data_IF_559159418203
#
_entry.id   IF_559159418203
#
_cell.length_a   1.000
_cell.length_b   1.000
_cell.length_c   1.000
_cell.angle_alpha   90.00
_cell.angle_beta   90.00
_cell.angle_gamma   90.00
#
_symmetry.space_group_name_H-M   'P 1'
#
loop_
_entity.id
_entity.type
_entity.pdbx_description
1 polymer ?
#
# COMPACT_ATOMS: atom_id res chain seq x y z
N UNK A 1 -52.04 53.79 -54.81
CA UNK A 1 -53.09 53.75 -55.99
C UNK A 1 -53.63 52.64 -55.41
N UNK A 2 -55.00 52.71 -54.75
CA UNK A 2 -55.99 52.91 -55.61
C UNK A 2 -56.64 51.78 -56.29
N UNK A 3 -57.43 51.03 -55.73
CA UNK A 3 -59.24 51.13 -56.13
C UNK A 3 -58.92 49.62 -56.51
N UNK A 4 -60.48 48.86 -56.27
CA UNK A 4 -62.39 49.13 -56.15
C UNK A 4 -62.76 48.40 -55.67
N UNK A 5 -64.12 48.32 -54.49
CA UNK A 5 -64.80 47.41 -55.04
C UNK A 5 -65.54 47.49 -55.97
N UNK A 6 -66.61 46.32 -56.74
CA UNK A 6 -67.84 46.40 -56.00
C UNK A 6 -68.56 45.29 -55.99
N UNK A 7 -69.70 45.06 -55.11
CA UNK A 7 -71.06 45.27 -55.02
C UNK A 7 -71.83 44.05 -55.74
N UNK A 8 -72.80 43.26 -54.78
CA UNK A 8 -74.61 43.30 -54.72
C UNK A 8 -74.50 41.88 -56.17
N UNK A 9 -75.67 41.15 -55.73
CA UNK A 9 -77.24 41.11 -55.49
C UNK A 9 -77.70 39.72 -55.04
N UNK A 10 -78.51 39.69 -53.85
CA UNK A 10 -79.62 39.57 -53.92
C UNK A 10 -80.48 39.30 -54.69
N UNK A 11 -81.03 38.08 -53.88
CA UNK A 11 -82.33 37.05 -54.62
C UNK A 11 -83.09 36.16 -53.47
N UNK A 12 -84.29 36.45 -53.10
CA UNK A 12 -84.96 35.52 -51.98
C UNK A 12 -85.97 34.45 -52.62
N UNK A 13 -86.90 33.48 -52.09
CA UNK A 13 -87.13 32.35 -52.11
C UNK A 13 -88.35 31.45 -52.77
N UNK A 14 -88.23 30.13 -52.81
CA UNK A 14 -89.11 29.65 -51.95
C UNK A 14 -89.30 28.37 -51.54
N UNK A 15 -89.85 28.07 -50.30
CA UNK A 15 -91.29 27.18 -49.74
C UNK A 15 -90.83 25.57 -49.85
N UNK A 16 -90.98 24.98 -48.82
CA UNK A 16 -91.71 23.92 -48.23
C UNK A 16 -91.69 22.85 -48.67
N UNK A 17 -91.60 21.72 -48.05
CA UNK A 17 -91.23 20.29 -47.74
C UNK A 17 -90.93 19.42 -46.19
N UNK A 18 -91.87 19.30 -45.59
CA UNK A 18 -92.34 18.02 -44.43
C UNK A 18 -91.03 16.85 -44.32
N UNK A 19 -90.78 17.21 -42.70
CA UNK A 19 -90.19 15.96 -42.14
C UNK A 19 -90.39 14.32 -42.22
N UNK A 20 -89.43 13.66 -42.23
CA UNK A 20 -89.83 13.12 -40.95
C UNK A 20 -88.92 12.87 -39.27
N UNK A 21 -89.50 12.99 -38.28
CA UNK A 21 -88.71 12.76 -37.13
C UNK A 21 -87.96 11.55 -37.29
N UNK A 22 -86.29 11.27 -36.61
CA UNK A 22 -86.07 10.33 -35.83
C UNK A 22 -85.57 10.34 -34.63
N UNK A 23 -85.29 9.81 -33.49
CA UNK A 23 -85.51 9.44 -32.19
C UNK A 23 -83.98 10.09 -31.58
N UNK A 24 -84.36 11.14 -30.50
CA UNK A 24 -83.31 11.60 -30.09
C UNK A 24 -82.53 10.65 -29.02
N UNK A 25 -81.62 9.79 -29.33
CA UNK A 25 -80.80 9.23 -27.94
C UNK A 25 -80.22 10.41 -27.34
N UNK A 26 -80.63 10.59 -26.25
CA UNK A 26 -79.95 10.65 -24.99
C UNK A 26 -79.19 10.49 -24.46
N UNK A 27 -78.07 10.95 -25.15
CA UNK A 27 -76.85 10.57 -23.72
C UNK A 27 -76.64 11.13 -22.35
N UNK A 28 -76.31 10.79 -21.90
CA UNK A 28 -76.02 11.40 -20.16
C UNK A 28 -75.14 12.15 -20.15
N UNK A 29 -75.29 13.62 -20.15
CA UNK A 29 -74.40 14.83 -20.16
C UNK A 29 -73.83 14.75 -18.96
N UNK A 30 -72.78 14.46 -18.56
CA UNK A 30 -72.06 14.33 -17.17
C UNK A 30 -72.15 16.02 -16.69
N UNK A 31 -72.69 16.53 -16.17
CA UNK A 31 -72.90 17.65 -15.23
C UNK A 31 -72.01 18.59 -15.30
N UNK A 32 -71.67 19.96 -15.44
CA UNK A 32 -70.68 20.69 -15.59
C UNK A 32 -70.14 20.42 -14.22
N UNK A 33 -70.75 20.34 -12.91
CA UNK A 33 -70.19 19.93 -11.42
C UNK A 33 -69.67 18.51 -11.52
N UNK A 34 -69.93 17.77 -12.23
CA UNK A 34 -69.23 16.63 -12.10
C UNK A 34 -68.33 16.26 -12.96
N UNK A 35 -67.80 17.51 -14.10
CA UNK A 35 -66.70 17.18 -14.71
C UNK A 35 -65.71 17.65 -13.77
N UNK A 36 -65.83 18.84 -13.45
CA UNK A 36 -65.12 20.09 -11.90
C UNK A 36 -64.81 18.87 -11.20
N UNK A 37 -65.88 18.04 -10.45
CA UNK A 37 -65.01 16.98 -9.34
C UNK A 37 -64.15 15.89 -9.54
N UNK A 38 -64.18 15.25 -11.32
CA UNK A 38 -63.56 14.18 -12.07
C UNK A 38 -62.24 14.89 -12.20
N UNK A 39 -62.39 16.22 -12.15
CA UNK A 39 -60.76 16.73 -12.64
C UNK A 39 -59.92 16.97 -11.47
N UNK A 40 -60.88 17.83 -10.11
CA UNK A 40 -60.21 17.87 -9.04
C UNK A 40 -59.40 16.30 -8.18
N UNK A 41 -60.21 15.19 -8.53
CA UNK A 41 -60.22 13.72 -8.67
C UNK A 41 -58.78 12.81 -9.10
N UNK A 42 -58.31 13.59 -10.42
CA UNK A 42 -57.63 13.13 -11.05
C UNK A 42 -56.12 14.19 -10.68
N UNK A 43 -55.93 15.10 -10.42
CA UNK A 43 -55.11 15.96 -9.57
C UNK A 43 -54.67 15.36 -8.85
N UNK A 44 -55.57 14.90 -7.21
CA UNK A 44 -55.35 14.31 -6.20
C UNK A 44 -55.08 13.14 -6.39
N UNK A 45 -55.19 12.07 -7.52
CA UNK A 45 -54.75 10.76 -7.34
C UNK A 45 -53.31 11.50 -7.89
N UNK A 46 -53.19 12.14 -9.54
CA UNK A 46 -51.85 12.55 -9.75
C UNK A 46 -50.76 13.20 -8.20
N UNK A 47 -51.29 14.26 -8.06
CA UNK A 47 -50.73 14.45 -6.55
C UNK A 47 -50.15 13.27 -5.75
N UNK A 48 -51.00 12.45 -4.80
CA UNK A 48 -50.51 11.60 -4.41
C UNK A 48 -49.88 10.11 -4.97
N UNK A 49 -49.62 10.26 -6.41
CA UNK A 49 -48.83 9.13 -7.12
C UNK A 49 -47.40 9.92 -7.03
N UNK A 50 -47.74 10.98 -7.51
CA UNK A 50 -46.04 11.88 -7.34
C UNK A 50 -46.00 11.66 -6.00
N UNK A 51 -46.28 12.24 -4.99
CA UNK A 51 -46.59 11.56 -3.76
C UNK A 51 -45.36 10.81 -3.23
N UNK A 52 -46.00 9.74 -3.89
CA UNK A 52 -45.96 8.67 -3.11
C UNK A 52 -44.91 8.05 -4.05
N UNK A 53 -44.18 8.23 -5.43
CA UNK A 53 -42.84 8.18 -5.66
C UNK A 53 -41.70 9.09 -5.00
N UNK A 54 -42.13 9.93 -4.99
CA UNK A 54 -41.05 10.81 -3.89
C UNK A 54 -40.80 10.32 -2.95
N UNK A 55 -41.73 9.88 -1.93
CA UNK A 55 -41.09 9.37 -0.98
C UNK A 55 -40.34 7.82 -0.89
N UNK A 56 -40.87 7.19 -1.62
CA UNK A 56 -40.16 5.66 -1.97
C UNK A 56 -38.74 6.07 -2.60
N UNK A 57 -38.44 6.63 -3.56
CA UNK A 57 -37.09 7.26 -4.23
C UNK A 57 -36.12 7.84 -2.92
N UNK A 58 -36.69 8.44 -2.52
CA UNK A 58 -35.85 9.24 -1.16
C UNK A 58 -35.51 8.07 0.36
N UNK A 59 -36.37 6.87 -0.31
CA UNK A 59 -36.32 5.76 0.96
C UNK A 59 -35.29 4.69 0.23
N UNK A 60 -35.14 4.46 -0.91
CA UNK A 60 -34.78 3.39 -1.58
C UNK A 60 -33.20 4.25 -2.48
N UNK A 61 -33.08 6.03 -2.46
CA UNK A 61 -31.89 6.22 -2.51
C UNK A 61 -31.35 7.44 -1.87
N UNK A 62 -30.52 6.78 -1.19
CA UNK A 62 -29.47 7.63 -0.08
C UNK A 62 -28.06 8.49 -0.83
N UNK A 63 -28.86 10.22 -0.40
CA UNK A 63 -27.90 10.57 -0.72
C UNK A 63 -27.10 11.94 0.09
N UNK A 64 -26.03 12.25 0.06
CA UNK A 64 -25.21 13.19 0.80
C UNK A 64 -24.51 13.92 0.18
N UNK A 65 -24.52 15.26 0.50
CA UNK A 65 -23.48 16.29 0.07
C UNK A 65 -21.97 16.55 0.47
N UNK A 66 -22.20 15.57 1.88
CA UNK A 66 -21.19 15.70 2.27
C UNK A 66 -20.12 14.91 1.99
N UNK A 67 -19.36 14.35 1.04
CA UNK A 67 -18.59 13.74 0.64
C UNK A 67 -17.44 14.14 -0.19
N UNK A 68 -16.60 13.41 0.03
CA UNK A 68 -15.08 13.85 -0.97
C UNK A 68 -14.08 12.62 -1.44
N UNK A 69 -13.31 12.61 -2.42
CA UNK A 69 -12.61 11.29 -3.05
C UNK A 69 -11.12 11.85 -1.86
N UNK A 70 -10.86 10.78 -1.56
CA UNK A 70 -9.59 10.51 -0.76
C UNK A 70 -8.49 8.88 -1.46
N UNK A 71 -7.53 9.23 -1.39
CA UNK A 71 -6.74 8.31 -1.73
C UNK A 71 -5.19 8.46 -0.74
N UNK A 72 -4.87 6.90 -0.76
CA UNK A 72 -3.36 6.88 0.22
C UNK A 72 -2.26 7.72 -0.42
N UNK A 73 -1.96 9.15 0.19
CA UNK A 73 -1.06 9.44 -0.24
C UNK A 73 0.20 9.09 0.40
N UNK A 74 1.31 8.60 -0.54
CA UNK A 74 2.45 7.88 0.05
C UNK A 74 3.46 9.26 -0.05
N UNK A 75 4.22 9.51 0.97
CA UNK A 75 5.39 10.47 1.14
C UNK A 75 6.19 9.75 0.53
N UNK A 76 7.35 10.23 0.09
CA UNK A 76 8.72 9.69 -0.49
C UNK A 76 9.68 10.64 0.23
N UNK A 77 10.18 9.76 0.83
CA UNK A 77 11.53 10.58 2.05
C UNK A 77 12.70 9.67 1.57
N UNK A 78 13.93 10.40 1.52
CA UNK A 78 15.67 10.44 1.84
C UNK A 78 15.68 8.94 2.93
N UNK A 79 16.12 8.18 2.18
CA UNK A 79 16.77 7.13 3.41
C UNK A 79 18.02 7.33 3.88
N UNK A 80 19.11 8.28 3.11
CA UNK A 80 20.27 8.21 3.02
C UNK A 80 20.66 10.21 2.83
N UNK A 81 21.42 10.75 3.22
CA UNK A 81 21.72 12.26 3.21
C UNK A 81 22.45 12.69 1.95
N UNK A 82 22.43 13.72 1.89
CA UNK A 82 23.02 14.10 0.48
C UNK A 82 22.66 15.29 0.06
N UNK A 83 23.52 15.83 -1.63
CA UNK A 83 23.27 16.61 -1.91
C UNK A 83 22.53 15.72 -3.34
N UNK A 84 21.43 16.86 -4.18
CA UNK A 84 20.79 15.85 -5.11
C UNK A 84 21.24 16.68 -6.06
N UNK A 85 21.93 15.21 -7.29
CA UNK A 85 22.29 15.90 -8.26
C UNK A 85 21.22 16.20 -9.65
N UNK A 86 20.09 15.60 -9.45
CA UNK A 86 19.40 15.33 -10.20
C UNK A 86 17.54 15.09 -10.02
N UNK A 87 16.51 15.84 -10.30
CA UNK A 87 15.29 15.35 -10.28
C UNK A 87 14.88 15.32 -11.53
N UNK A 88 14.49 14.06 -11.48
CA UNK A 88 13.76 13.63 -13.03
C UNK A 88 12.32 13.49 -12.79
N UNK A 89 11.45 14.12 -12.72
CA UNK A 89 10.47 14.20 -12.40
C UNK A 89 9.66 15.90 -11.78
N UNK A 90 8.30 16.09 -12.24
CA UNK A 90 7.84 17.58 -12.34
C UNK A 90 6.41 17.42 -11.38
N UNK A 91 6.08 18.34 -10.99
CA UNK A 91 4.92 18.59 -10.43
C UNK A 91 3.58 17.81 -11.11
N UNK A 92 2.69 17.14 -10.71
CA UNK A 92 1.68 16.60 -11.50
C UNK A 92 2.06 15.35 -12.84
N UNK A 93 2.84 15.02 -12.78
CA UNK A 93 3.38 13.82 -13.58
C UNK A 93 2.90 12.64 -12.87
N UNK A 94 2.62 11.95 -14.47
CA UNK A 94 2.45 10.86 -13.71
C UNK A 94 3.83 9.41 -13.82
N UNK A 95 3.79 8.66 -12.74
CA UNK A 95 4.77 7.83 -12.46
C UNK A 95 4.56 6.25 -12.59
N UNK A 96 5.52 5.21 -13.00
CA UNK A 96 5.22 3.90 -12.71
C UNK A 96 6.05 3.81 -11.39
N UNK A 97 5.66 2.55 -11.04
CA UNK A 97 6.41 1.70 -10.01
C UNK A 97 8.38 1.46 -10.86
N UNK A 98 8.97 1.90 -9.77
CA UNK A 98 10.53 2.00 -10.41
C UNK A 98 11.20 2.30 -11.05
N UNK A 99 9.88 4.03 -11.71
CA UNK A 99 10.75 4.81 -12.33
C UNK A 99 11.91 5.65 -11.51
N UNK A 100 12.74 6.39 -11.85
CA UNK A 100 13.86 7.27 -11.19
C UNK A 100 13.59 8.69 -10.68
N UNK A 101 13.05 8.77 -9.27
CA UNK A 101 12.83 10.62 -9.28
C UNK A 101 13.76 11.09 -8.97
N UNK A 102 14.44 10.90 -7.91
CA UNK A 102 15.69 11.72 -7.41
C UNK A 102 17.24 10.76 -7.55
N UNK A 103 17.97 11.37 -7.43
CA UNK A 103 19.63 10.92 -8.06
C UNK A 103 19.99 11.57 -6.77
N UNK A 104 21.09 11.31 -5.52
CA UNK A 104 21.54 11.57 -4.84
C UNK A 104 23.02 11.54 -4.88
N UNK A 105 23.75 12.91 -4.90
CA UNK A 105 25.51 12.65 -5.31
C UNK A 105 25.98 10.83 -4.41
N UNK A 106 26.42 10.58 -5.64
CA UNK A 106 26.74 9.11 -4.70
C UNK A 106 28.21 8.92 -4.03
N UNK A 107 29.09 10.01 -5.01
CA UNK A 107 30.79 9.76 -4.36
C UNK A 107 31.55 9.77 -3.04
N UNK A 108 30.53 10.08 -1.95
CA UNK A 108 30.72 9.41 -0.61
C UNK A 108 30.61 7.84 -0.10
N UNK A 109 29.21 7.43 -0.79
CA UNK A 109 28.75 6.24 -0.79
C UNK A 109 29.47 5.16 -1.44
N UNK A 110 29.98 5.61 -2.68
CA UNK A 110 31.01 4.74 -3.25
C UNK A 110 32.39 4.59 -2.61
N UNK A 111 32.65 5.82 -2.37
CA UNK A 111 34.05 5.60 -1.35
C UNK A 111 34.02 4.63 -0.35
N UNK A 112 32.92 4.93 0.63
CA UNK A 112 32.56 4.19 1.77
C UNK A 112 32.44 2.35 1.37
N UNK A 113 31.98 2.15 -0.14
CA UNK A 113 31.51 0.85 -0.55
C UNK A 113 33.20 0.38 -1.00
N UNK A 114 33.91 1.23 -1.55
CA UNK A 114 35.05 1.02 -1.67
C UNK A 114 36.17 0.53 -0.52
N UNK A 115 35.69 1.31 -0.01
CA UNK A 115 36.42 1.12 1.54
C UNK A 115 35.83 -0.46 2.33
N UNK A 116 34.69 -0.52 2.47
CA UNK A 116 33.96 -1.84 3.03
C UNK A 116 34.82 -3.03 2.01
N UNK A 117 34.52 -2.70 0.79
CA UNK A 117 34.91 -4.04 -0.44
C UNK A 117 36.66 -4.03 0.23
N UNK A 118 37.63 -3.49 -0.17
CA UNK A 118 38.93 -3.43 0.54
C UNK A 118 38.86 -4.30 1.88
N UNK A 119 38.23 -4.04 3.19
CA UNK A 119 38.46 -4.33 4.27
C UNK A 119 37.92 -5.65 4.07
N UNK A 120 37.08 -6.36 3.50
CA UNK A 120 36.52 -7.78 3.04
C UNK A 120 38.09 -8.59 2.68
N UNK A 121 38.76 -7.72 1.87
CA UNK A 121 39.85 -8.28 0.86
C UNK A 121 40.91 -8.79 1.80
N UNK A 122 41.21 -8.11 2.92
CA UNK A 122 42.37 -7.66 4.19
C UNK A 122 41.60 -9.04 4.76
N UNK A 123 40.18 -9.53 5.19
CA UNK A 123 39.94 -10.39 5.86
C UNK A 123 40.31 -11.41 5.65
N UNK A 124 39.82 -11.21 4.20
CA UNK A 124 39.94 -12.64 3.46
C UNK A 124 41.54 -13.17 3.32
N UNK A 125 42.22 -12.37 3.23
CA UNK A 125 43.60 -12.38 2.83
C UNK A 125 44.61 -12.60 4.58
N UNK A 126 43.68 -12.36 5.72
CA UNK A 126 44.66 -12.56 6.66
C UNK A 126 44.35 -14.20 7.55
N UNK A 127 42.48 -14.56 6.86
CA UNK A 127 42.11 -15.82 7.28
C UNK A 127 43.03 -16.95 6.09
N UNK A 128 43.59 -16.29 5.18
CA UNK A 128 43.80 -17.35 4.24
C UNK A 128 45.40 -17.59 4.77
N UNK A 129 46.32 -16.41 5.53
CA UNK A 129 47.16 -16.41 5.94
C UNK A 129 47.48 -17.18 7.25
N UNK A 130 46.19 -17.42 7.87
CA UNK A 130 46.01 -18.22 9.25
C UNK A 130 45.69 -19.60 8.82
N UNK A 131 44.93 -20.07 7.71
CA UNK A 131 45.31 -21.33 7.28
C UNK A 131 46.15 -22.11 6.68
N UNK A 132 46.72 -21.35 5.91
CA UNK A 132 48.60 -21.67 5.85
C UNK A 132 49.45 -21.79 6.95
N UNK A 133 49.35 -20.82 7.97
CA UNK A 133 49.89 -21.15 9.52
C UNK A 133 49.74 -22.65 10.39
N UNK A 134 48.39 -23.34 10.18
CA UNK A 134 47.78 -24.55 10.30
C UNK A 134 48.07 -25.36 9.33
N UNK A 135 48.08 -25.94 8.31
CA UNK A 135 49.09 -26.46 7.22
C UNK A 135 50.55 -26.40 7.54
N UNK A 136 51.09 -25.27 7.65
CA UNK A 136 52.53 -25.45 8.06
C UNK A 136 52.66 -26.24 9.62
N UNK A 137 51.57 -25.99 10.57
CA UNK A 137 51.60 -26.22 11.82
C UNK A 137 51.38 -28.19 11.90
N UNK A 138 50.69 -28.62 10.97
CA UNK A 138 49.67 -29.68 10.73
C UNK A 138 51.17 -30.66 10.42
N UNK A 139 52.34 -30.19 9.18
CA UNK A 139 53.04 -31.03 8.89
C UNK A 139 54.21 -31.09 9.64
N UNK A 140 54.74 -30.16 10.81
CA UNK A 140 55.53 -30.13 11.61
C UNK A 140 54.98 -31.05 12.74
N UNK A 141 53.28 -31.11 13.02
CA UNK A 141 53.01 -32.05 14.25
C UNK A 141 53.70 -33.78 13.29
N UNK A 142 53.17 -33.90 12.28
CA UNK A 142 53.16 -35.13 11.39
C UNK A 142 55.07 -35.18 11.60
N UNK A 143 56.00 -34.65 11.28
CA UNK A 143 57.41 -34.61 11.37
C UNK A 143 57.58 -35.12 13.03
N UNK A 144 57.00 -34.39 13.88
CA UNK A 144 57.04 -34.30 15.15
C UNK A 144 57.20 -36.23 15.65
N UNK A 145 55.55 -36.51 15.40
CA UNK A 145 55.05 -37.84 15.02
C UNK A 145 56.13 -38.81 14.99
N UNK A 146 56.90 -38.82 13.50
CA UNK A 146 57.48 -39.86 12.77
C UNK A 146 59.05 -40.03 13.55
N UNK A 147 59.51 -38.98 14.52
CA UNK A 147 60.83 -38.81 15.22
C UNK A 147 60.20 -39.79 16.20
N UNK A 148 59.04 -39.29 17.03
CA UNK A 148 58.80 -39.85 18.47
C UNK A 148 58.57 -41.79 17.78
N UNK A 149 58.23 -42.06 17.66
CA UNK A 149 57.73 -43.10 16.65
C UNK A 149 59.24 -44.20 16.40
N UNK A 150 60.36 -43.59 15.64
CA UNK A 150 61.27 -44.08 15.36
C UNK A 150 61.81 -43.88 16.88
N UNK A 151 61.95 -43.07 17.77
CA UNK A 151 62.30 -43.33 19.38
C UNK A 151 61.51 -44.17 20.25
N UNK A 152 60.93 -44.32 19.79
CA UNK A 152 60.13 -46.09 20.32
C UNK A 152 60.36 -46.95 19.59
N UNK A 153 60.80 -47.31 18.67
CA UNK A 153 61.46 -48.30 17.85
C UNK A 153 62.73 -48.50 18.42
N UNK A 154 63.95 -47.29 18.88
CA UNK A 154 64.84 -47.24 19.13
C UNK A 154 65.42 -47.77 20.19
N UNK A 155 63.98 -47.60 20.93
CA UNK A 155 63.99 -47.73 22.41
C UNK A 155 63.53 -49.40 22.63
N UNK A 156 62.78 -49.66 21.85
CA UNK A 156 62.07 -51.27 22.24
C UNK A 156 63.28 -52.13 21.57
N UNK A 157 64.17 -52.14 20.62
CA UNK A 157 65.34 -52.47 20.10
C UNK A 157 66.19 -52.58 20.98
N UNK A 158 66.71 -51.27 22.34
CA UNK A 158 67.37 -51.17 22.93
C UNK A 158 67.29 -51.97 24.15
N UNK A 159 65.76 -51.86 24.70
CA UNK A 159 65.41 -52.69 25.70
C UNK A 159 65.89 -54.20 25.33
N UNK A 160 65.60 -55.03 24.17
CA UNK A 160 65.71 -56.18 23.72
C UNK A 160 67.60 -56.82 23.45
N UNK A 161 68.46 -55.59 23.13
CA UNK A 161 69.80 -55.68 23.51
C UNK A 161 70.30 -55.57 24.74
N UNK A 162 69.42 -55.01 25.61
CA UNK A 162 70.05 -54.71 27.05
C UNK A 162 69.34 -56.18 27.85
N UNK A 163 68.91 -56.72 27.80
CA UNK A 163 67.99 -57.82 28.24
C UNK A 163 68.89 -58.67 27.88
N UNK A 164 69.62 -58.63 26.70
CA UNK A 164 70.65 -59.75 26.41
C UNK A 164 72.19 -59.52 26.75
N UNK A 165 72.56 -58.29 27.48
CA UNK A 165 73.52 -57.56 27.88
C UNK A 165 74.62 -57.22 27.00
N UNK A 166 73.87 -56.94 25.72
CA UNK A 166 74.84 -56.36 24.43
C UNK A 166 75.02 -54.94 24.83
N UNK A 167 74.02 -54.36 25.23
CA UNK A 167 74.64 -52.82 25.66
C UNK A 167 74.76 -52.20 27.17
N UNK A 168 75.67 -51.37 27.09
CA UNK A 168 75.59 -50.92 28.91
C UNK A 168 74.31 -49.94 28.86
N UNK A 169 74.14 -49.80 30.60
CA UNK A 169 72.93 -49.55 30.87
C UNK A 169 72.52 -47.54 30.39
N UNK A 170 74.05 -47.14 30.75
CA UNK A 170 74.01 -45.65 29.80
C UNK A 170 73.70 -45.21 28.84
N UNK A 171 73.67 -46.48 28.14
CA UNK A 171 72.98 -46.38 26.25
C UNK A 171 71.40 -46.51 26.65
N UNK A 172 71.13 -47.39 26.93
CA UNK A 172 69.77 -47.69 27.62
C UNK A 172 69.05 -46.38 27.96
N UNK A 173 69.88 -45.97 28.84
CA UNK A 173 69.29 -44.45 29.63
C UNK A 173 69.27 -43.01 28.94
N UNK A 174 70.14 -43.40 27.58
CA UNK A 174 70.11 -42.34 26.30
C UNK A 174 68.62 -42.74 25.57
N UNK A 175 68.61 -43.81 25.18
CA UNK A 175 67.50 -43.98 24.47
C UNK A 175 66.16 -43.66 25.25
N UNK A 176 65.68 -43.95 26.20
CA UNK A 176 65.07 -43.19 27.35
C UNK A 176 64.55 -42.07 27.51
N UNK A 177 65.77 -41.40 27.62
CA UNK A 177 66.06 -39.90 27.33
C UNK A 177 65.37 -39.29 26.18
N UNK A 178 65.94 -39.87 25.27
CA UNK A 178 65.45 -39.43 23.62
C UNK A 178 64.18 -39.78 22.97
N UNK A 179 63.60 -41.03 23.74
CA UNK A 179 62.01 -41.03 23.73
C UNK A 179 61.55 -39.82 24.57
N UNK A 180 61.75 -39.57 25.88
CA UNK A 180 60.95 -38.66 26.46
C UNK A 180 60.85 -37.12 25.51
N UNK A 181 62.05 -36.87 25.20
CA UNK A 181 61.94 -35.41 24.52
C UNK A 181 61.49 -35.47 23.27
N UNK A 182 61.15 -36.65 22.50
CA UNK A 182 60.80 -36.74 21.20
C UNK A 182 59.01 -36.35 21.49
N UNK A 183 58.50 -37.38 23.03
CA UNK A 183 57.18 -37.31 23.63
C UNK A 183 57.02 -35.63 23.71
N UNK A 184 57.59 -35.09 24.38
CA UNK A 184 57.11 -33.77 24.43
C UNK A 184 57.47 -32.91 23.51
N UNK A 185 57.94 -33.08 22.53
CA UNK A 185 58.34 -32.67 21.02
C UNK A 185 57.23 -32.63 20.21
N UNK A 186 56.52 -33.64 20.43
CA UNK A 186 54.95 -34.49 19.76
C UNK A 186 53.75 -33.76 20.30
N UNK A 187 54.05 -33.40 21.92
CA UNK A 187 52.94 -33.05 22.51
C UNK A 187 52.86 -31.34 22.48
N UNK A 188 54.01 -30.22 21.75
CA UNK A 188 53.98 -29.07 22.05
C UNK A 188 53.47 -29.06 20.39
N UNK A 189 53.93 -29.99 19.47
CA UNK A 189 53.52 -29.79 18.10
C UNK A 189 52.40 -30.02 18.01
N UNK A 190 51.38 -30.82 18.43
CA UNK A 190 49.88 -31.00 19.05
C UNK A 190 49.04 -29.63 19.61
N UNK A 191 49.81 -29.26 20.92
CA UNK A 191 49.29 -27.68 21.26
C UNK A 191 49.47 -27.25 20.44
N UNK A 192 50.55 -26.64 19.53
CA UNK A 192 50.71 -25.88 18.10
C UNK A 192 49.78 -25.23 17.21
N UNK A 193 49.42 -27.12 16.83
CA UNK A 193 48.53 -26.79 15.54
C UNK A 193 46.72 -26.93 16.31
N UNK A 194 46.75 -27.19 17.27
CA UNK A 194 45.10 -26.97 18.02
C UNK A 194 44.96 -25.50 17.78
N UNK A 195 45.93 -24.54 18.61
CA UNK A 195 45.53 -23.11 18.72
C UNK A 195 45.68 -22.71 16.96
N UNK A 196 46.83 -22.71 16.34
CA UNK A 196 46.45 -22.03 14.71
C UNK A 196 45.70 -22.81 14.50
N UNK A 197 44.97 -24.47 14.24
CA UNK A 197 43.69 -24.66 13.87
C UNK A 197 42.55 -23.19 14.30
N UNK A 198 42.60 -23.00 15.90
CA UNK A 198 41.71 -22.15 16.62
C UNK A 198 41.26 -20.71 16.13
N UNK A 199 42.54 -20.23 15.74
CA UNK A 199 42.93 -18.85 15.01
C UNK A 199 42.59 -18.99 13.80
N UNK A 200 42.54 -19.89 12.51
CA UNK A 200 42.15 -20.41 11.68
C UNK A 200 40.52 -20.42 11.34
N UNK A 201 40.20 -20.40 13.05
CA UNK A 201 38.55 -20.71 12.57
C UNK A 201 38.34 -22.22 12.21
N UNK A 202 39.03 -23.03 11.67
CA UNK A 202 38.80 -24.74 11.54
C UNK A 202 38.44 -25.61 13.00
N UNK A 203 38.25 -24.67 14.29
CA UNK A 203 38.44 -26.15 14.99
C UNK A 203 36.67 -25.62 15.70
N UNK A 204 35.74 -25.34 14.81
CA UNK A 204 34.10 -24.78 15.20
C UNK A 204 34.19 -24.06 15.77
N UNK A 205 34.88 -22.97 16.65
CA UNK A 205 34.40 -21.78 17.16
C UNK A 205 35.38 -20.35 16.03
N UNK A 206 34.55 -19.55 15.48
CA UNK A 206 34.18 -18.93 15.02
C UNK A 206 35.20 -17.82 14.40
N UNK A 207 36.59 -17.95 14.16
CA UNK A 207 37.85 -16.89 14.02
C UNK A 207 37.68 -16.53 12.95
N UNK A 208 38.19 -16.65 12.22
CA UNK A 208 38.48 -15.84 11.03
C UNK A 208 37.51 -15.76 10.04
N UNK A 209 36.99 -16.85 10.09
CA UNK A 209 35.48 -16.68 9.32
C UNK A 209 34.48 -16.12 9.93
N UNK A 210 33.89 -15.58 11.05
CA UNK A 210 33.08 -14.85 11.78
C UNK A 210 33.98 -13.29 11.53
N UNK A 211 35.44 -12.86 11.30
CA UNK A 211 35.98 -11.67 10.93
C UNK A 211 35.40 -11.63 9.28
N UNK A 212 35.73 -12.38 8.30
CA UNK A 212 35.16 -12.58 6.84
C UNK A 212 33.41 -12.11 6.53
N UNK A 213 33.11 -12.36 7.90
CA UNK A 213 31.11 -12.22 7.52
C UNK A 213 30.99 -11.11 8.00
N UNK A 214 31.85 -10.59 8.87
CA UNK A 214 31.38 -9.34 9.80
C UNK A 214 32.41 -7.94 8.54
N UNK A 215 33.13 -8.59 8.15
CA UNK A 215 33.18 -7.32 6.79
C UNK A 215 32.47 -7.42 5.76
N UNK A 216 31.95 -8.29 5.30
CA UNK A 216 31.21 -8.82 4.37
C UNK A 216 29.58 -7.84 4.85
N UNK A 217 29.04 -8.03 5.94
CA UNK A 217 27.89 -7.16 5.98
C UNK A 217 28.10 -6.00 6.26
N UNK A 218 29.48 -5.51 6.88
CA UNK A 218 30.04 -3.92 6.96
C UNK A 218 29.83 -3.48 5.28
N UNK A 219 30.22 -4.59 4.15
CA UNK A 219 30.27 -3.84 2.66
C UNK A 219 28.68 -3.80 2.35
N UNK A 220 27.73 -5.04 2.35
CA UNK A 220 26.79 -4.92 2.30
C UNK A 220 25.57 -4.02 2.59
N UNK A 221 25.87 -3.17 4.34
CA UNK A 221 25.23 -2.12 4.41
C UNK A 221 25.69 -0.79 3.85
N UNK A 222 27.03 -0.98 3.28
CA UNK A 222 27.87 0.24 2.31
C UNK A 222 27.02 0.08 0.68
N UNK A 223 26.89 -1.12 0.07
CA UNK A 223 26.02 -1.46 -0.75
C UNK A 223 24.93 -1.00 -1.10
N UNK A 224 23.92 -1.18 0.30
CA UNK A 224 22.36 -0.82 0.64
C UNK A 224 22.77 1.15 0.60
N UNK A 225 23.30 1.77 1.60
CA UNK A 225 23.42 3.03 1.79
C UNK A 225 23.79 3.79 -0.01
N UNK A 226 24.50 3.10 -0.57
CA UNK A 226 24.53 3.61 -2.04
C UNK A 226 23.25 3.51 -3.12
N UNK A 227 22.56 2.54 -2.57
CA UNK A 227 21.83 1.87 -3.56
C UNK A 227 20.17 2.96 -3.10
N UNK A 228 20.44 3.56 -1.96
CA UNK A 228 19.33 4.95 -1.63
C UNK A 228 19.58 5.89 -2.10
N UNK A 229 20.89 6.24 -2.58
CA UNK A 229 20.97 7.50 -3.56
C UNK A 229 20.38 7.90 -4.35
N UNK A 230 19.79 6.45 -4.95
CA UNK A 230 18.57 6.40 -6.14
C UNK A 230 17.42 6.41 -5.63
N UNK A 231 16.62 7.40 -5.92
CA UNK A 231 15.30 6.77 -5.15
C UNK A 231 14.35 6.97 -5.93
N UNK A 232 13.59 5.90 -6.08
CA UNK A 232 12.35 5.19 -7.18
C UNK A 232 11.30 4.98 -6.70
N UNK A 233 10.36 5.45 -7.60
CA UNK A 233 8.56 5.31 -7.32
C UNK A 233 8.03 3.51 -6.68
N UNK A 234 7.83 3.51 -5.51
CA UNK A 234 7.03 2.55 -4.91
C UNK A 234 6.22 1.52 -4.65
N UNK A 235 5.08 2.44 -6.18
CA UNK A 235 4.08 2.47 -6.91
C UNK A 235 3.57 3.55 -7.74
N UNK A 236 2.52 2.43 -8.69
CA UNK A 236 2.14 4.40 -10.15
C UNK A 236 1.37 4.88 -9.32
N UNK A 237 1.33 6.13 -9.97
CA UNK A 237 0.68 7.10 -9.35
C UNK A 237 1.43 8.80 -9.55
N UNK A 238 0.73 9.26 -9.48
CA UNK A 238 1.19 11.22 -9.39
C UNK A 238 2.00 11.43 -8.98
N UNK A 239 2.77 12.30 -9.08
CA UNK A 239 3.99 13.43 -8.28
C UNK A 239 3.03 14.41 -7.83
N UNK A 240 3.01 15.05 -6.29
CA UNK A 240 2.90 16.47 -6.13
C UNK A 240 3.62 16.49 -4.97
N UNK A 241 3.58 17.87 -4.84
CA UNK A 241 4.30 18.72 -3.74
C UNK A 241 5.24 18.27 -3.73
N UNK A 242 6.22 18.09 -4.80
CA UNK A 242 7.86 18.35 -5.23
C UNK A 242 8.02 19.81 -3.94
N UNK A 243 9.14 19.24 -3.47
CA UNK A 243 10.02 19.74 -2.49
C UNK A 243 11.56 19.77 -2.20
N UNK A 244 12.16 19.10 -3.62
CA UNK A 244 13.22 19.15 -3.85
C UNK A 244 13.94 19.20 -5.13
N UNK A 245 14.86 20.37 -5.47
CA UNK A 245 15.16 20.42 -5.90
C UNK A 245 17.02 20.11 -6.73
N UNK A 246 17.65 20.47 -7.51
CA UNK A 246 18.65 19.99 -8.20
C UNK A 246 19.74 20.48 -7.05
N UNK A 247 20.55 20.60 -6.91
CA UNK A 247 21.56 21.13 -5.99
C UNK A 247 21.22 21.38 -4.38
N UNK A 248 19.77 20.75 -3.93
CA UNK A 248 19.48 20.60 -2.86
C UNK A 248 20.47 19.94 -1.83
N UNK A 249 20.25 20.08 -0.69
CA UNK A 249 20.94 19.10 0.53
C UNK A 249 19.84 18.86 1.05
N UNK A 250 19.91 17.31 1.16
CA UNK A 250 18.56 16.75 1.93
C UNK A 250 18.81 15.58 3.03
N UNK A 251 18.07 15.67 3.98
CA UNK A 251 18.49 15.19 5.42
C UNK A 251 17.99 13.60 5.24
N UNK A 252 18.05 12.67 5.92
CA UNK A 252 17.73 11.53 6.18
C UNK A 252 16.04 11.30 6.80
N UNK A 253 15.31 11.02 6.60
CA UNK A 253 13.87 11.02 6.47
C UNK A 253 13.17 12.41 6.17
N UNK A 254 13.96 13.28 5.62
CA UNK A 254 12.89 14.38 4.60
C UNK A 254 12.37 14.24 3.69
N UNK A 255 10.78 14.68 3.81
CA UNK A 255 9.70 14.54 2.81
C UNK A 255 10.32 15.19 1.60
N UNK A 256 10.60 14.33 0.77
CA UNK A 256 10.83 14.76 -1.06
C UNK A 256 9.75 15.43 -1.82
N UNK A 257 8.73 14.33 -2.00
CA UNK A 257 7.77 15.01 -2.93
C UNK A 257 6.42 13.71 -2.48
N UNK A 258 5.07 13.78 -2.50
CA UNK A 258 4.07 12.96 -2.45
C UNK A 258 3.38 12.17 -3.80
N UNK A 259 3.38 11.10 -3.64
CA UNK A 259 2.90 10.06 -5.04
C UNK A 259 1.02 9.58 -4.36
N UNK A 260 0.77 10.04 -5.25
CA UNK A 260 -1.05 9.57 -5.08
C UNK A 260 -1.41 8.94 -5.96
N UNK A 261 -1.39 7.70 -5.75
CA UNK A 261 -2.08 6.32 -6.30
C UNK A 261 -3.55 6.83 -6.76
N UNK A 262 -4.01 7.23 -8.28
CA UNK A 262 -5.71 7.52 -8.32
C UNK A 262 -6.20 6.03 -8.47
N UNK A 263 -5.77 5.45 -8.78
CA UNK A 263 -6.34 3.91 -9.22
C UNK A 263 -6.80 3.48 -8.20
N UNK A 264 -6.16 3.50 -6.65
CA UNK A 264 -6.99 3.63 -5.00
C UNK A 264 -7.66 4.34 -4.39
N UNK A 265 -8.19 5.23 -5.41
CA UNK A 265 -9.17 6.41 -4.78
C UNK A 265 -10.08 5.28 -4.10
N UNK A 266 -10.87 6.34 -3.24
CA UNK A 266 -12.05 6.20 -2.63
C UNK A 266 -13.39 7.45 -2.46
N UNK A 267 -14.25 7.45 -2.17
CA UNK A 267 -14.97 8.35 -1.97
C UNK A 267 -15.51 7.92 -0.35
N UNK A 268 -15.13 9.23 0.45
CA UNK A 268 -15.35 9.24 1.97
C UNK A 268 -16.64 9.91 2.16
N UNK A 269 -17.60 8.98 2.09
CA UNK A 269 -18.91 9.96 2.26
C UNK A 269 -19.43 10.22 3.59
N UNK A 270 -19.85 11.31 4.24
CA UNK A 270 -20.21 11.88 5.59
C UNK A 270 -22.02 11.62 5.89
N UNK A 271 -22.64 10.54 5.78
CA UNK A 271 -24.04 9.95 6.24
C UNK A 271 -24.58 10.30 7.63
N UNK A 272 -25.91 10.96 7.71
CA UNK A 272 -26.95 11.27 8.98
C UNK A 272 -26.82 9.91 9.54
N UNK A 273 -26.95 10.02 10.86
CA UNK A 273 -27.19 8.59 11.81
C UNK A 273 -28.54 8.25 10.86
N UNK A 274 -29.36 8.43 10.94
CA UNK A 274 -30.55 7.93 10.37
C UNK A 274 -30.47 7.84 8.69
N UNK A 275 -29.81 7.97 7.89
CA UNK A 275 -29.42 7.52 7.06
C UNK A 275 -28.75 6.29 6.69
N UNK A 276 -28.12 5.87 7.88
CA UNK A 276 -27.24 4.64 7.90
C UNK A 276 -28.07 3.54 8.11
N UNK A 277 -29.29 3.00 8.66
CA UNK A 277 -30.18 2.04 8.94
C UNK A 277 -30.49 1.32 7.87
N UNK A 278 -30.01 1.56 6.64
CA UNK A 278 -30.87 0.47 5.25
C UNK A 278 -28.91 0.76 4.36
N UNK A 279 -28.07 1.63 4.45
CA UNK A 279 -26.88 1.56 3.97
C UNK A 279 -25.95 -0.14 4.67
N UNK A 280 -25.31 -0.81 3.55
CA UNK A 280 -24.96 -1.89 3.97
C UNK A 280 -23.63 -2.09 2.96
N UNK A 281 -22.31 -3.00 3.19
CA UNK A 281 -21.13 -3.22 2.75
C UNK A 281 -21.88 -3.91 1.07
N UNK A 282 -21.00 -3.68 -0.01
CA UNK A 282 -21.68 -4.46 -1.39
C UNK A 282 -22.77 -3.54 -2.09
N UNK A 283 -23.63 -2.77 -1.32
CA UNK A 283 -24.62 -2.00 -2.46
C UNK A 283 -23.97 -0.62 -3.67
N UNK A 284 -24.22 -1.05 -4.41
CA UNK A 284 -23.89 0.19 -5.97
C UNK A 284 -24.55 1.67 -5.27
N UNK A 285 -23.57 2.31 -5.70
CA UNK A 285 -23.73 3.50 -5.43
C UNK A 285 -23.31 4.39 -7.12
N UNK A 286 -24.39 5.24 -7.37
CA UNK A 286 -24.14 6.40 -8.41
C UNK A 286 -23.53 7.76 -7.83
N UNK A 287 -22.52 8.27 -8.44
CA UNK A 287 -22.09 9.55 -8.20
C UNK A 287 -21.61 10.37 -9.11
N UNK A 288 -21.92 11.87 -8.67
CA UNK A 288 -21.78 12.98 -9.51
C UNK A 288 -20.45 14.01 -8.72
N UNK A 289 -19.73 14.18 -9.89
CA UNK A 289 -18.39 14.94 -9.25
C UNK A 289 -18.72 16.26 -9.46
N UNK A 290 -18.87 17.45 -8.58
CA UNK A 290 -19.15 18.75 -9.01
C UNK A 290 -18.37 19.69 -10.01
N UNK A 291 -16.97 18.90 -10.08
CA UNK A 291 -16.25 19.38 -11.21
C UNK A 291 -16.78 18.87 -12.80
N UNK A 292 -17.73 18.09 -12.59
CA UNK A 292 -18.04 17.41 -14.12
C UNK A 292 -19.23 16.90 -14.11
N UNK A 293 -19.97 17.98 -14.43
CA UNK A 293 -21.87 18.01 -14.21
C UNK A 293 -22.06 17.04 -15.37
N UNK A 294 -23.02 16.28 -15.14
CA UNK A 294 -23.67 15.36 -16.16
C UNK A 294 -22.94 14.67 -16.91
N UNK A 295 -21.52 14.10 -15.70
CA UNK A 295 -21.48 12.47 -15.95
C UNK A 295 -21.58 12.15 -14.53
N UNK A 296 -22.38 10.94 -14.72
CA UNK A 296 -22.28 9.70 -13.16
C UNK A 296 -20.92 8.66 -13.97
N UNK A 297 -20.50 8.82 -12.18
CA UNK A 297 -19.99 7.71 -11.67
C UNK A 297 -20.42 6.78 -11.19
N UNK A 298 -19.54 5.38 -11.07
CA UNK A 298 -20.51 4.26 -10.52
C UNK A 298 -19.31 3.69 -8.90
N UNK A 299 -20.10 3.59 -8.35
CA UNK A 299 -18.79 2.62 -7.04
C UNK A 299 -19.58 1.32 -6.29
N UNK A 300 -19.18 1.19 -5.32
CA UNK A 300 -19.48 0.22 -4.25
C UNK A 300 -19.18 0.38 -2.67
N UNK A 301 -20.29 0.47 -1.71
CA UNK A 301 -20.04 0.87 -0.25
C UNK A 301 -19.13 -0.82 -0.10
N UNK A 302 -17.34 -0.06 0.49
CA UNK A 302 -16.66 -1.06 0.72
C UNK A 302 -17.05 -1.48 2.29
N UNK A 303 -17.12 -0.22 2.95
CA UNK A 303 -17.21 -0.06 4.46
C UNK A 303 -18.02 0.34 5.31
N UNK A 304 -18.35 0.70 6.26
CA UNK A 304 -19.27 1.56 7.34
C UNK A 304 -18.14 2.09 8.21
N UNK A 305 -17.93 2.78 8.60
CA UNK A 305 -16.81 3.73 10.10
C UNK A 305 -17.44 3.07 11.41
N UNK A 306 -16.94 2.44 12.07
CA UNK A 306 -17.14 1.81 13.38
C UNK A 306 -17.70 3.03 13.97
N UNK A 307 -17.24 4.38 14.10
CA UNK A 307 -17.90 5.19 15.06
C UNK A 307 -18.00 6.42 14.14
N UNK A 308 -18.64 7.41 14.75
CA UNK A 308 -18.92 9.40 14.35
C UNK A 308 -17.77 9.72 14.43
N UNK A 309 -17.56 11.04 13.00
CA UNK A 309 -16.28 11.37 12.77
C UNK A 309 -15.91 12.11 13.61
N UNK A 310 -16.87 12.90 14.96
CA UNK A 310 -16.73 13.75 15.93
C UNK A 310 -15.48 12.69 16.64
N UNK A 311 -15.87 10.93 16.76
CA UNK A 311 -15.95 9.73 18.11
C UNK A 311 -13.92 10.39 17.21
N UNK A 312 -13.74 10.26 16.30
CA UNK A 312 -12.11 9.96 15.63
C UNK A 312 -11.29 11.50 16.01
N UNK A 313 -12.16 12.54 15.97
CA UNK A 313 -11.42 14.04 16.30
C UNK A 313 -10.62 14.33 17.09
N UNK A 314 -9.11 15.08 16.75
CA UNK A 314 -8.31 15.20 17.39
C UNK A 314 -8.76 16.24 18.44
N UNK A 315 -9.59 17.10 17.98
CA UNK A 315 -10.63 18.30 19.03
C UNK A 315 -12.23 17.73 18.69
N UNK A 316 -12.67 17.07 19.74
CA UNK A 316 -13.97 16.77 19.62
C UNK A 316 -15.13 17.87 19.60
N UNK A 317 -16.04 18.46 19.05
CA UNK A 317 -16.74 19.50 19.51
C UNK A 317 -17.42 19.91 21.05
N UNK A 318 -16.62 20.56 21.91
CA UNK A 318 -17.18 20.86 23.29
C UNK A 318 -17.82 21.97 23.07
N UNK A 319 -19.11 21.93 23.95
CA UNK A 319 -19.88 23.14 23.94
C UNK A 319 -19.17 23.91 25.03
N UNK A 320 -18.56 24.97 24.49
CA UNK A 320 -18.32 25.88 25.83
C UNK A 320 -18.80 26.50 26.77
N UNK A 321 -20.40 26.02 26.77
CA UNK A 321 -21.16 26.46 27.52
C UNK A 321 -21.48 25.59 28.79
N UNK A 322 -21.67 24.45 28.44
CA UNK A 322 -21.55 23.14 29.42
C UNK A 322 -22.86 22.84 29.19
N UNK A 323 -23.68 23.54 28.11
CA UNK A 323 -24.95 22.77 27.87
C UNK A 323 -25.11 21.55 27.06
N UNK A 324 -25.65 20.46 27.28
CA UNK A 324 -26.11 19.84 26.04
C UNK A 324 -26.01 19.48 25.01
N UNK A 325 -26.25 20.36 23.98
CA UNK A 325 -26.69 19.96 22.61
C UNK A 325 -26.52 18.70 21.91
N UNK A 326 -28.05 18.09 21.61
CA UNK A 326 -27.86 17.02 20.54
C UNK A 326 -27.56 17.32 18.94
N UNK A 327 -26.49 17.25 18.52
CA UNK A 327 -26.58 17.91 17.09
C UNK A 327 -26.74 16.39 16.73
N UNK A 328 -26.67 16.44 14.75
CA UNK A 328 -26.92 15.43 14.42
C UNK A 328 -25.46 14.89 13.96
N UNK A 329 -25.46 13.41 14.22
CA UNK A 329 -23.71 12.69 13.85
C UNK A 329 -23.45 12.21 12.53
N UNK A 330 -22.73 12.05 12.08
CA UNK A 330 -22.31 11.72 10.77
C UNK A 330 -21.44 10.60 11.03
N UNK A 331 -21.96 9.44 10.32
CA UNK A 331 -20.68 8.22 9.73
C UNK A 331 -20.22 8.27 8.97
N UNK A 332 -18.77 8.42 8.78
CA UNK A 332 -18.62 7.90 7.47
C UNK A 332 -18.66 6.68 6.83
N UNK A 333 -18.88 6.68 4.96
CA UNK A 333 -18.90 5.02 4.59
C UNK A 333 -18.04 5.39 3.61
N UNK A 334 -16.86 4.28 3.54
CA UNK A 334 -16.15 4.28 2.43
C UNK A 334 -16.51 3.49 1.48
N UNK A 335 -16.61 4.51 0.13
CA UNK A 335 -16.83 4.08 -1.31
C UNK A 335 -16.14 3.90 -2.04
N UNK A 336 -15.70 2.28 -2.53
CA UNK A 336 -14.87 2.22 -3.54
C UNK A 336 -15.39 2.34 -4.91
N UNK A 337 -14.46 3.25 -5.76
CA UNK A 337 -14.91 3.64 -7.44
C UNK A 337 -14.21 2.36 -8.42
N UNK A 338 -15.54 2.38 -9.07
CA UNK A 338 -15.62 1.72 -9.94
C UNK A 338 -14.11 1.89 -11.12
N UNK A 339 -12.91 1.66 -11.16
CA UNK A 339 -12.53 1.78 -12.22
C UNK A 339 -13.52 2.11 -14.08
N UNK A 340 -13.69 1.24 -13.87
CA UNK A 340 -14.61 1.07 -15.44
C UNK A 340 -15.35 2.71 -15.48
N UNK A 341 -15.59 2.79 -14.49
CA UNK A 341 -16.70 4.06 -14.92
C UNK A 341 -15.62 5.59 -14.85
N UNK A 342 -14.33 5.57 -14.47
CA UNK A 342 -13.32 6.69 -14.81
C UNK A 342 -12.00 6.22 -15.77
N UNK A 343 -11.82 5.99 -16.19
CA UNK A 343 -11.04 5.00 -17.52
C UNK A 343 -9.89 6.48 -17.48
N UNK A 344 -10.06 7.06 -18.01
CA UNK A 344 -9.51 8.68 -18.09
C UNK A 344 -8.80 9.15 -16.63
N UNK A 345 -9.45 8.27 -15.43
CA UNK A 345 -8.57 9.32 -14.42
C UNK A 345 -8.20 10.39 -14.04
N UNK A 346 -9.85 11.19 -14.28
CA UNK A 346 -10.39 12.48 -14.13
C UNK A 346 -10.09 12.79 -12.80
N UNK A 347 -10.78 12.08 -11.80
CA UNK A 347 -11.26 11.71 -10.70
C UNK A 347 -9.74 12.60 -9.90
N UNK A 348 -9.80 13.21 -8.86
CA UNK A 348 -8.87 13.68 -8.04
C UNK A 348 -8.97 13.91 -7.05
N UNK A 349 -8.01 13.82 -5.86
CA UNK A 349 -8.37 13.64 -4.44
C UNK A 349 -8.65 15.08 -3.83
N UNK A 350 -9.61 15.15 -2.99
CA UNK A 350 -10.20 16.10 -2.39
C UNK A 350 -11.32 16.56 -3.20
N UNK A 351 -11.74 16.61 -4.05
CA UNK A 351 -12.92 16.45 -5.23
C UNK A 351 -14.61 16.66 -4.32
N UNK A 352 -15.61 17.53 -4.42
CA UNK A 352 -16.42 17.00 -3.66
C UNK A 352 -17.65 16.46 -4.81
N UNK A 353 -18.19 15.38 -4.13
CA UNK A 353 -18.98 14.58 -4.84
C UNK A 353 -20.44 14.30 -4.21
N UNK A 354 -21.48 13.87 -4.74
CA UNK A 354 -22.52 13.77 -4.38
C UNK A 354 -22.77 11.93 -4.83
N UNK A 355 -22.50 11.05 -3.63
CA UNK A 355 -23.12 10.30 -3.89
C UNK A 355 -24.12 9.99 -3.62
N UNK A 356 -24.93 8.85 -4.48
CA UNK A 356 -26.26 8.16 -4.02
C UNK A 356 -26.53 6.98 -3.86
N UNK A 357 -26.21 5.93 -2.60
CA UNK A 357 -26.63 4.67 -2.77
C UNK A 357 -27.82 4.08 -2.81
N UNK A 358 -27.36 3.21 -3.53
CA UNK A 358 -28.78 2.18 -3.83
C UNK A 358 -29.35 1.10 -2.89
N UNK A 359 -30.31 1.08 -2.27
CA UNK A 359 -30.61 0.59 -1.21
C UNK A 359 -31.18 -0.88 -1.09
N UNK A 360 -31.24 -1.05 -2.59
CA UNK A 360 -31.86 -2.39 -2.93
C UNK A 360 -32.98 -2.62 -2.39
N UNK A 361 -33.58 -2.09 -1.66
CA UNK A 361 -35.38 -2.12 -1.15
C UNK A 361 -36.50 -2.06 -2.57
N UNK A 362 -37.30 -2.98 -2.28
CA UNK A 362 -38.53 -3.06 -3.14
C UNK A 362 -39.19 -2.14 -2.40
N UNK A 363 -40.29 -1.41 -3.75
CA UNK A 363 -41.58 -0.17 -3.34
C UNK A 363 -42.32 -1.21 -2.10
N UNK A 364 -42.57 -2.71 -2.09
CA UNK A 364 -43.63 -2.80 -1.30
C UNK A 364 -42.77 -3.11 -0.14
N UNK A 365 -41.41 -2.84 0.20
CA UNK A 365 -40.93 -3.06 1.84
C UNK A 365 -40.81 -1.66 1.97
N UNK A 366 -40.55 -0.90 1.44
CA UNK A 366 -40.98 0.53 2.28
C UNK A 366 -42.17 0.91 2.22
N UNK A 367 -43.29 0.49 1.58
CA UNK A 367 -44.57 0.48 1.85
C UNK A 367 -45.00 -0.46 3.44
N UNK A 368 -44.78 -1.43 3.45
CA UNK A 368 -44.97 -1.60 4.86
C UNK A 368 -44.67 -0.96 5.79
N UNK A 369 -43.32 -0.50 6.17
CA UNK A 369 -43.06 0.90 7.26
C UNK A 369 -44.36 1.93 7.50
N UNK A 370 -45.03 2.30 6.32
CA UNK A 370 -45.91 3.17 6.41
C UNK A 370 -47.47 2.49 7.14
N UNK A 371 -47.10 1.62 7.48
CA UNK A 371 -48.90 0.91 8.13
C UNK A 371 -48.33 1.20 9.71
N UNK A 372 -48.89 1.76 10.57
CA UNK A 372 -49.03 2.06 11.65
C UNK A 372 -49.27 1.21 12.84
N UNK A 373 -50.12 -0.18 12.28
CA UNK A 373 -50.26 -1.26 13.35
C UNK A 373 -49.22 -2.41 13.22
N UNK A 374 -47.79 -1.98 13.55
CA UNK A 374 -47.11 -3.26 13.52
C UNK A 374 -46.36 -2.54 14.60
#
# INVERSE_FOLDING_TARGET
MEQEKPQQAEAVPPESALTPEEPTGNKPGISKKNKGLIILLIIIVVGCWIGLKMFITSKTHIETDNAFIEANIVSISAKVSGTVTRVLVADNQFVKKGDLLVEIDPQDYQVQMAKASAGVGVAENETGGEYLKSEAARAALQSARAKHDQAILDLERGEKLFAREVIPGEQLDRLRTARRVTESQLKEADEYLKRTQAEAGLGGKSGGRAKVLERRALLNEAELKLSYTKIYAPRDGYITRKSVESGGNIQIGQALMALVPLQDAWITANYKERQITHIRPGQKVDFIVDSYPGRTFSGRVDGIMAGTGAAFSLLPPENATGNYVKVVQRIPVKIAIDNSSDPEHLLRVGMSVVPTVLTGRSSAEVLKELNPFR
#
